data_IF_403490037183
#
_entry.id   IF_403490037183
#
_cell.length_a   1.000
_cell.length_b   1.000
_cell.length_c   1.000
_cell.angle_alpha   90.00
_cell.angle_beta   90.00
_cell.angle_gamma   90.00
#
_symmetry.space_group_name_H-M   'P 1'
#
loop_
_entity.id
_entity.type
_entity.pdbx_description
1 polymer ?
#
# COMPACT_ATOMS: atom_id res chain seq x y z
N UNK A 1 -20.84 -1.41 -3.43
CA UNK A 1 -19.67 -1.00 -2.45
C UNK A 1 -19.21 0.11 -2.93
N UNK A 2 -18.67 1.50 -2.19
CA UNK A 2 -17.86 2.60 -2.52
C UNK A 2 -16.73 2.47 -3.17
N UNK A 3 -16.52 3.17 -4.39
CA UNK A 3 -14.97 3.14 -4.66
C UNK A 3 -13.85 3.00 -4.01
N UNK A 4 -13.89 4.04 -2.52
CA UNK A 4 -12.88 3.75 -1.66
C UNK A 4 -13.08 2.42 -1.14
N UNK A 5 -13.58 2.40 -0.31
CA UNK A 5 -13.92 0.95 -0.24
C UNK A 5 -13.42 -0.68 -1.04
N UNK A 6 -14.04 -0.41 -2.37
CA UNK A 6 -13.41 -1.32 -3.55
C UNK A 6 -11.78 -1.26 -3.26
N UNK A 7 -11.63 0.12 -3.54
CA UNK A 7 -10.02 0.38 -3.45
C UNK A 7 -9.02 -0.44 -2.26
N UNK A 8 -9.52 -0.03 -0.80
CA UNK A 8 -8.82 -1.02 -0.02
C UNK A 8 -8.86 -2.15 0.24
N UNK A 9 -10.30 -3.03 -0.10
CA UNK A 9 -10.46 -4.18 -0.45
C UNK A 9 -9.26 -5.31 -1.32
N UNK A 10 -9.12 -4.19 -2.43
CA UNK A 10 -8.58 -4.91 -3.75
C UNK A 10 -7.17 -5.04 -2.80
N UNK A 11 -6.60 -3.74 -2.59
CA UNK A 11 -5.20 -3.91 -1.47
C UNK A 11 -4.79 -4.50 -0.85
N UNK A 12 -5.83 -4.91 0.15
CA UNK A 12 -5.90 -5.95 1.24
C UNK A 12 -5.62 -7.45 0.70
N UNK A 13 -6.84 -7.91 -0.34
CA UNK A 13 -6.49 -8.96 -0.98
C UNK A 13 -5.35 -9.42 -1.80
N UNK A 14 -4.80 -8.10 -2.72
CA UNK A 14 -3.64 -8.31 -3.30
C UNK A 14 -2.14 -8.56 -2.33
N UNK A 15 -2.28 -7.59 -0.90
CA UNK A 15 -0.92 -7.90 -0.41
C UNK A 15 -1.10 -9.09 0.33
N UNK A 16 -2.37 -9.71 1.15
CA UNK A 16 -2.57 -10.90 1.46
C UNK A 16 -2.04 -12.36 0.22
N UNK A 17 -2.35 -12.05 -1.01
CA UNK A 17 -1.92 -12.85 -1.98
C UNK A 17 -0.44 -12.71 -2.32
N UNK A 18 0.23 -11.39 -2.11
CA UNK A 18 1.83 -11.09 -2.48
C UNK A 18 2.15 -11.93 -1.17
N UNK A 19 1.59 -11.70 -0.09
CA UNK A 19 2.39 -12.39 0.93
C UNK A 19 2.42 -13.69 1.31
N UNK A 20 1.18 -14.19 0.78
CA UNK A 20 1.38 -16.01 0.56
C UNK A 20 2.85 -16.27 -0.15
N UNK A 21 3.01 -15.39 -1.54
CA UNK A 21 3.79 -15.45 -2.79
C UNK A 21 5.04 -15.81 -2.10
N UNK A 22 5.54 -14.49 -0.91
CA UNK A 22 6.61 -13.97 -0.19
C UNK A 22 6.90 -14.99 0.82
N UNK A 23 6.14 -15.59 1.78
CA UNK A 23 5.74 -16.32 2.46
C UNK A 23 6.84 -18.21 1.75
N UNK A 24 5.88 -18.49 0.56
CA UNK A 24 5.90 -19.45 0.10
C UNK A 24 7.61 -19.63 -0.43
N UNK A 25 8.01 -18.73 -1.45
CA UNK A 25 9.44 -18.55 -2.13
C UNK A 25 10.54 -18.74 -0.73
N UNK A 26 10.22 -17.90 0.04
CA UNK A 26 11.58 -17.38 1.23
C UNK A 26 11.62 -18.49 2.14
N UNK A 27 10.40 -20.05 2.29
CA UNK A 27 10.38 -20.55 3.02
C UNK A 27 11.33 -21.88 2.66
N UNK A 28 11.31 -21.40 0.79
CA UNK A 28 12.34 -22.22 0.39
C UNK A 28 14.08 -21.99 -0.20
N UNK A 29 14.33 -20.32 1.05
CA UNK A 29 15.65 -20.22 0.17
C UNK A 29 15.52 -19.05 -1.09
N UNK A 30 14.17 -19.43 -1.55
CA UNK A 30 14.14 -17.91 -3.02
C UNK A 30 13.67 -16.89 -2.58
N UNK A 31 14.08 -15.59 -3.71
CA UNK A 31 13.39 -14.23 -2.84
C UNK A 31 12.31 -14.52 -4.55
N UNK A 32 10.98 -13.38 -3.79
CA UNK A 32 10.57 -13.03 -5.06
C UNK A 32 11.04 -11.78 -5.73
N UNK A 33 11.17 -11.97 -7.11
CA UNK A 33 12.18 -11.17 -8.24
C UNK A 33 11.75 -9.70 -8.08
N UNK A 34 12.80 -8.48 -8.30
CA UNK A 34 12.85 -7.19 -8.42
C UNK A 34 11.49 -6.73 -9.05
N UNK A 35 11.23 -6.94 -10.23
CA UNK A 35 9.98 -6.75 -10.93
C UNK A 35 8.93 -7.13 -10.28
N UNK A 36 9.30 -8.24 -9.79
CA UNK A 36 7.77 -8.48 -9.16
C UNK A 36 7.60 -7.44 -8.34
N UNK A 37 8.30 -7.22 -7.03
CA UNK A 37 8.39 -6.27 -6.33
C UNK A 37 7.89 -4.80 -6.87
N UNK A 38 8.59 -4.62 -7.76
CA UNK A 38 8.34 -3.68 -8.39
C UNK A 38 7.09 -3.48 -8.85
N UNK A 39 6.50 -4.00 -9.41
CA UNK A 39 5.46 -4.00 -9.93
C UNK A 39 4.38 -4.20 -8.59
N UNK A 40 4.41 -5.16 -7.60
CA UNK A 40 3.14 -4.91 -6.69
C UNK A 40 3.40 -3.63 -6.03
N UNK A 41 4.76 -2.56 -6.01
CA UNK A 41 5.12 -1.16 -5.36
C UNK A 41 4.06 0.07 -6.26
N UNK A 42 4.04 -0.94 -7.97
CA UNK A 42 3.38 0.31 -9.04
C UNK A 42 1.87 0.37 -8.79
N UNK A 43 1.33 -1.30 -8.36
CA UNK A 43 -0.12 -1.35 -8.47
C UNK A 43 -0.33 -1.11 -6.73
N UNK A 44 0.11 -0.64 -5.82
CA UNK A 44 0.04 -0.21 -4.62
C UNK A 44 -0.31 1.36 -4.53
N UNK A 45 0.61 1.10 -5.45
CA UNK A 45 0.43 3.46 -5.57
C UNK A 45 -0.79 3.51 -6.77
N UNK A 46 -1.15 3.07 -7.54
CA UNK A 46 -2.30 3.20 -8.87
C UNK A 46 -3.23 3.08 -8.00
N UNK A 47 -3.28 1.74 -6.99
CA UNK A 47 -4.78 2.31 -6.46
C UNK A 47 -5.45 2.72 -5.33
N UNK A 48 -3.74 3.60 -4.49
CA UNK A 48 -3.73 4.32 -3.40
C UNK A 48 -4.29 5.41 -4.23
N UNK A 49 -3.58 5.86 -5.71
CA UNK A 49 -3.95 7.07 -6.15
C UNK A 49 -5.40 7.21 -6.18
N UNK A 50 -6.13 5.72 -6.89
CA UNK A 50 -7.50 5.99 -6.99
C UNK A 50 -8.17 6.11 -5.80
N UNK A 51 -8.06 5.64 -4.72
CA UNK A 51 -8.52 5.48 -3.18
C UNK A 51 -8.72 7.08 -2.89
N UNK A 52 -7.30 7.74 -2.68
CA UNK A 52 -6.98 9.26 -2.23
C UNK A 52 -8.02 10.51 -3.42
N UNK A 53 -8.49 9.96 -4.61
CA UNK A 53 -9.22 10.58 -5.75
C UNK A 53 -10.76 10.54 -5.05
N UNK A 54 -10.98 9.21 -5.07
CA UNK A 54 -12.22 9.18 -4.69
C UNK A 54 -12.79 9.53 -3.36
N UNK A 55 -12.04 9.38 -1.94
CA UNK A 55 -11.71 9.71 -0.61
C UNK A 55 -11.60 11.06 -0.72
N UNK A 56 -11.22 11.92 -1.33
CA UNK A 56 -11.03 13.45 -1.60
C UNK A 56 -12.42 14.06 -1.82
N UNK A 57 -13.01 13.44 -3.12
CA UNK A 57 -14.67 13.92 -3.01
C UNK A 57 -15.25 13.76 -1.59
N UNK A 58 -15.29 12.98 -0.79
CA UNK A 58 -16.10 12.46 0.45
C UNK A 58 -15.70 13.77 1.39
N UNK A 59 -14.62 13.78 1.70
CA UNK A 59 -13.83 14.67 2.65
C UNK A 59 -14.30 16.58 2.26
N UNK A 60 -14.46 16.85 1.14
CA UNK A 60 -14.30 18.54 0.66
C UNK A 60 -13.34 18.77 0.42
N UNK A 61 -12.02 18.28 0.40
CA UNK A 61 -10.93 18.46 0.55
C UNK A 61 -10.19 19.38 -0.47
N UNK A 62 -9.96 20.63 -0.57
CA UNK A 62 -9.62 21.28 -1.53
C UNK A 62 -8.26 20.79 -2.81
N UNK A 63 -8.46 20.28 -3.59
CA UNK A 63 -7.60 19.19 -4.11
C UNK A 63 -6.94 20.37 -4.92
N UNK A 64 -5.49 20.61 -4.49
CA UNK A 64 -4.50 21.79 -4.91
C UNK A 64 -4.18 21.11 -6.69
N UNK A 65 -3.71 21.53 -7.43
CA UNK A 65 -3.06 21.66 -8.69
C UNK A 65 -3.34 19.19 -9.46
N UNK A 66 -3.42 19.45 -10.18
CA UNK A 66 -3.26 17.68 -10.56
C UNK A 66 -3.03 16.69 -9.49
N UNK A 67 -4.28 16.53 -8.41
CA UNK A 67 -4.37 16.24 -7.20
C UNK A 67 -3.53 14.61 -7.23
N UNK A 68 -3.88 13.76 -8.48
CA UNK A 68 -3.28 12.35 -8.74
C UNK A 68 -1.69 12.60 -9.10
N UNK A 69 -1.71 13.40 -10.06
CA UNK A 69 -0.55 13.28 -10.17
C UNK A 69 0.92 13.64 -9.13
N UNK A 70 0.22 14.33 -7.92
CA UNK A 70 0.86 15.10 -6.89
C UNK A 70 1.49 14.20 -5.99
N UNK A 71 0.00 13.15 -5.77
CA UNK A 71 0.27 11.88 -4.88
C UNK A 71 0.88 11.04 -5.87
N UNK A 72 0.58 10.84 -6.86
CA UNK A 72 2.49 9.65 -7.83
C UNK A 72 3.02 10.45 -7.79
N UNK A 73 4.10 11.79 -7.84
CA UNK A 73 5.12 11.68 -7.61
C UNK A 73 5.87 11.94 -6.12
N UNK A 74 4.90 12.60 -5.64
CA UNK A 74 5.34 12.47 -3.95
C UNK A 74 4.40 11.75 -2.88
N UNK A 75 4.22 10.70 -2.91
CA UNK A 75 3.43 10.18 -2.42
C UNK A 75 4.45 9.67 -0.91
N UNK A 76 5.62 9.54 -0.71
CA UNK A 76 5.62 10.15 0.55
C UNK A 76 5.39 11.15 1.09
N UNK A 77 5.53 11.89 1.18
CA UNK A 77 5.37 13.25 1.75
C UNK A 77 3.34 13.89 1.67
N UNK A 78 2.95 13.31 0.01
CA UNK A 78 1.95 14.48 -0.06
C UNK A 78 0.86 13.14 0.49
N UNK A 79 0.65 11.93 0.55
CA UNK A 79 -0.61 10.90 1.10
C UNK A 79 -0.56 11.50 2.43
N UNK A 80 0.60 11.50 3.36
CA UNK A 80 0.53 11.37 4.60
C UNK A 80 -0.07 12.94 4.93
N UNK A 81 0.80 14.22 4.47
CA UNK A 81 -0.12 15.40 4.42
C UNK A 81 -1.68 15.56 4.15
N UNK A 82 -2.32 15.14 3.35
CA UNK A 82 -3.14 14.58 2.94
C UNK A 82 -4.40 13.91 3.83
N UNK A 83 -3.89 12.77 4.59
CA UNK A 83 -4.52 11.73 5.54
C UNK A 83 -4.87 13.16 6.88
N UNK A 84 -3.52 13.11 7.13
CA UNK A 84 -3.46 14.47 8.37
C UNK A 84 -4.36 15.55 8.27
N UNK A 85 -4.49 16.24 7.39
CA UNK A 85 -5.28 17.33 7.26
C UNK A 85 -6.66 17.21 7.23
N UNK A 86 -7.00 16.02 6.53
CA UNK A 86 -8.60 15.57 6.32
C UNK A 86 -9.01 14.44 7.69
N UNK A 87 -8.22 14.19 8.84
CA UNK A 87 -8.27 13.27 9.45
C UNK A 87 -7.94 13.39 11.29
N UNK A 88 -6.49 14.45 10.77
CA UNK A 88 -5.83 14.78 12.16
C UNK A 88 -5.13 13.64 12.21
N UNK A 89 -5.24 13.15 13.47
CA UNK A 89 -4.31 11.89 13.94
C UNK A 89 -4.32 10.54 12.99
N UNK A 90 -5.78 10.10 13.10
CA UNK A 90 -6.34 9.19 12.40
C UNK A 90 -5.75 9.23 10.93
N UNK A 91 -5.79 10.25 10.22
CA UNK A 91 -5.28 10.29 9.18
C UNK A 91 -3.52 9.60 9.34
N UNK A 92 -2.90 9.98 10.45
CA UNK A 92 -1.41 9.66 10.76
C UNK A 92 -1.65 7.91 10.69
N UNK A 93 -2.87 7.33 11.76
CA UNK A 93 -2.77 5.85 11.99
C UNK A 93 -3.37 4.87 10.83
N UNK A 94 -4.23 5.68 9.81
CA UNK A 94 -4.58 5.35 8.28
C UNK A 94 -3.11 5.07 7.47
N UNK A 95 -2.26 6.25 7.64
CA UNK A 95 -1.09 6.07 6.84
C UNK A 95 -0.20 5.28 7.17
N UNK A 96 -0.60 4.78 8.37
CA UNK A 96 0.77 3.37 9.07
C UNK A 96 0.10 1.70 8.17
N UNK A 97 -1.72 2.12 8.51
CA UNK A 97 -2.52 0.87 7.96
C UNK A 97 -1.83 0.97 6.56
N UNK A 98 -1.97 1.88 5.47
CA UNK A 98 -1.61 1.69 3.89
C UNK A 98 0.15 1.34 3.71
N UNK A 99 1.10 1.80 5.26
CA UNK A 99 1.94 1.01 4.79
C UNK A 99 2.21 -0.35 5.50
N UNK A 100 2.00 -0.51 6.43
CA UNK A 100 1.21 -1.69 6.59
C UNK A 100 0.74 -2.69 5.52
N UNK A 101 0.52 -2.44 4.81
CA UNK A 101 -0.50 -2.99 3.16
C UNK A 101 0.94 -3.23 2.60
N UNK A 102 1.41 -2.32 2.29
CA UNK A 102 2.37 -2.01 1.40
C UNK A 102 3.73 -3.07 1.44
N UNK A 103 4.24 -3.03 2.78
CA UNK A 103 5.67 -3.43 3.24
C UNK A 103 5.34 -4.84 3.82
N UNK A 104 3.73 -4.97 4.66
CA UNK A 104 3.66 -6.32 5.33
C UNK A 104 4.52 -7.46 4.45
N UNK A 105 3.65 -8.01 2.74
CA UNK A 105 4.13 -8.99 2.46
C UNK A 105 5.65 -9.24 2.13
N UNK A 106 6.20 -8.26 1.84
CA UNK A 106 8.01 -8.21 2.63
C UNK A 106 8.57 -8.72 3.75
N UNK A 107 8.03 -8.36 4.38
CA UNK A 107 8.20 -8.26 6.24
C UNK A 107 7.61 -9.85 6.39
N UNK A 108 6.72 -10.36 6.23
CA UNK A 108 6.14 -11.76 6.07
C UNK A 108 7.29 -12.93 5.54
N UNK A 109 7.45 -12.32 3.94
CA UNK A 109 8.60 -13.29 3.37
C UNK A 109 9.83 -13.20 4.31
N UNK A 110 10.36 -12.18 5.16
CA UNK A 110 11.58 -11.81 5.85
C UNK A 110 11.93 -12.41 6.84
N UNK A 111 10.32 -12.93 7.55
CA UNK A 111 10.07 -14.04 8.64
C UNK A 111 10.52 -14.96 8.28
N UNK A 112 9.65 -15.47 7.14
CA UNK A 112 9.78 -16.90 6.89
C UNK A 112 11.78 -17.19 6.22
N UNK A 113 12.29 -16.57 5.57
CA UNK A 113 13.64 -16.66 5.34
C UNK A 113 14.54 -16.89 6.57
N UNK A 114 13.85 -15.97 7.17
CA UNK A 114 14.70 -15.95 8.56
C UNK A 114 14.92 -17.11 9.72
N UNK A 115 12.90 -17.65 9.66
CA UNK A 115 12.81 -18.84 10.81
C UNK A 115 12.13 -19.80 10.32
N UNK A 116 12.12 -19.89 9.16
CA UNK A 116 11.29 -21.34 8.68
C UNK A 116 12.02 -21.97 7.61
N UNK A 117 13.10 -21.41 6.54
CA UNK A 117 13.92 -21.93 6.11
C UNK A 117 15.12 -22.37 6.30
N UNK A 118 15.26 -23.61 6.60
CA UNK A 118 16.63 -24.30 7.04
C UNK A 118 17.23 -25.23 5.44
N UNK A 119 18.61 -24.76 5.47
CA UNK A 119 19.49 -25.25 4.50
C UNK A 119 19.68 -27.09 4.50
#
# INVERSE_FOLDING_TARGET
>A
MSKKNFSIASLLLLSFGMAVVEVMLNSQGEVVSDETQSLWGFIFLVITIIWVIADSETNNFKKPFDFGFLIYLFWPVALPYYLITTRGFEGFVFFLGLMSIWLGPWLAGLVAYTYVYTP
#
